data_IF_542245271307
#
_entry.id   IF_542245271307
#
_cell.length_a   1.000
_cell.length_b   1.000
_cell.length_c   1.000
_cell.angle_alpha   90.00
_cell.angle_beta   90.00
_cell.angle_gamma   90.00
#
_symmetry.space_group_name_H-M   'P 1'
#
loop_
_entity.id
_entity.type
_entity.pdbx_description
1 polymer ?
#
# COMPACT_ATOMS: atom_id res chain seq x y z
N UNK A 1 13.80 -4.57 45.64
CA UNK A 1 12.96 -5.04 44.79
C UNK A 1 12.72 -4.52 43.95
N UNK A 2 12.81 -4.79 42.52
CA UNK A 2 12.60 -3.95 41.18
C UNK A 2 11.55 -3.87 40.68
N UNK A 3 10.44 -3.27 41.48
CA UNK A 3 9.33 -2.98 40.64
C UNK A 3 9.16 -3.03 39.41
N UNK A 4 8.96 -4.03 38.67
CA UNK A 4 8.27 -4.10 36.97
C UNK A 4 7.21 -3.28 37.27
N UNK A 5 7.14 -1.92 36.56
CA UNK A 5 6.14 -1.37 36.50
C UNK A 5 5.03 -2.12 35.38
N UNK A 6 4.14 -2.66 35.50
CA UNK A 6 2.93 -3.34 34.73
C UNK A 6 2.51 -2.13 34.22
N UNK A 7 2.40 -0.73 34.25
CA UNK A 7 2.12 0.12 33.46
C UNK A 7 3.00 0.29 31.85
N UNK A 8 2.17 0.79 31.15
CA UNK A 8 2.34 1.16 29.48
C UNK A 8 3.06 2.29 29.91
N UNK A 9 3.93 2.51 28.95
CA UNK A 9 5.02 3.52 28.80
C UNK A 9 4.10 4.57 28.42
N UNK A 10 4.59 6.09 29.19
CA UNK A 10 4.10 7.36 29.17
C UNK A 10 4.14 7.72 27.84
N UNK A 11 3.22 8.58 27.13
CA UNK A 11 3.37 8.90 25.88
C UNK A 11 2.45 7.69 24.56
N UNK A 12 2.80 6.81 25.41
CA UNK A 12 1.97 5.60 24.08
C UNK A 12 1.06 5.43 23.00
N UNK A 13 0.52 5.50 22.18
CA UNK A 13 -0.77 5.65 21.62
C UNK A 13 -1.00 4.31 20.92
N UNK A 14 -1.99 3.93 20.72
CA UNK A 14 -2.23 2.70 19.65
C UNK A 14 -3.02 2.86 18.66
N UNK A 15 -3.44 3.49 17.19
CA UNK A 15 -3.85 3.52 16.26
C UNK A 15 -4.54 4.92 16.88
N UNK A 16 -3.81 6.34 17.30
CA UNK A 16 -4.08 6.82 18.16
C UNK A 16 -5.19 7.33 19.81
N UNK A 17 -5.27 6.12 19.46
CA UNK A 17 -5.70 6.05 21.48
C UNK A 17 -4.77 6.06 22.76
N UNK A 18 -5.01 6.63 23.01
CA UNK A 18 -4.07 7.32 24.31
C UNK A 18 -3.99 6.35 25.41
N UNK A 19 -2.92 5.27 25.39
CA UNK A 19 -2.88 4.14 26.38
C UNK A 19 -1.66 4.50 27.85
N UNK A 20 -0.34 5.09 27.40
CA UNK A 20 0.46 5.49 28.08
C UNK A 20 0.04 5.62 29.87
N UNK A 21 0.36 5.42 30.68
CA UNK A 21 0.78 5.42 32.17
C UNK A 21 -0.33 4.17 32.39
N UNK A 22 -0.70 3.50 31.62
CA UNK A 22 -2.43 2.73 31.97
C UNK A 22 -1.61 1.32 32.33
N UNK A 23 -2.87 0.68 33.08
CA UNK A 23 -2.21 -1.33 33.71
C UNK A 23 -2.61 -1.93 32.25
N UNK A 24 -2.32 -2.78 32.43
CA UNK A 24 -2.70 -3.49 30.98
C UNK A 24 -4.24 -3.86 31.19
N UNK A 25 -4.63 -4.68 32.00
CA UNK A 25 -6.27 -4.30 31.76
C UNK A 25 -6.64 -2.97 31.64
N UNK A 26 -6.69 -2.05 32.10
CA UNK A 26 -7.54 -0.70 31.75
C UNK A 26 -7.23 -0.44 30.36
N UNK A 27 -5.73 -0.52 29.42
CA UNK A 27 -5.72 -0.49 28.56
C UNK A 27 -6.09 -1.06 27.35
N UNK A 28 -6.12 -2.68 27.45
CA UNK A 28 -7.08 -3.56 26.88
C UNK A 28 -8.34 -3.44 26.90
N UNK A 29 -9.13 -2.78 28.30
CA UNK A 29 -10.49 -2.73 27.80
C UNK A 29 -10.51 -1.28 27.11
N UNK A 30 -9.55 -0.66 27.21
CA UNK A 30 -9.97 0.80 26.55
C UNK A 30 -9.64 0.69 25.11
N UNK A 31 -8.82 -0.08 24.76
CA UNK A 31 -8.30 -0.63 23.05
C UNK A 31 -9.43 -1.32 22.83
N UNK A 32 -10.27 -2.47 23.14
CA UNK A 32 -11.31 -3.46 23.01
C UNK A 32 -12.43 -2.03 22.37
N UNK A 33 -12.81 -1.56 23.59
CA UNK A 33 -13.96 -0.49 23.47
C UNK A 33 -13.88 0.46 22.08
N UNK A 34 -12.25 0.96 21.89
CA UNK A 34 -12.31 1.82 20.75
C UNK A 34 -12.47 1.58 18.83
N UNK A 35 -11.41 0.72 19.44
CA UNK A 35 -10.72 -0.34 18.43
C UNK A 35 -11.44 -1.31 17.74
N UNK A 36 -12.63 -2.37 18.18
CA UNK A 36 -13.65 -3.28 17.56
C UNK A 36 -14.64 -2.59 17.20
N UNK A 37 -15.30 -1.38 17.53
CA UNK A 37 -15.98 -0.62 16.13
C UNK A 37 -15.26 -0.34 15.41
N UNK A 38 -13.98 -0.07 14.87
CA UNK A 38 -13.70 -0.04 13.70
C UNK A 38 -13.42 -0.49 12.91
N UNK A 39 -13.28 -2.03 13.39
CA UNK A 39 -13.70 -2.95 12.49
C UNK A 39 -15.28 -3.21 11.84
N UNK A 40 -16.12 -2.82 12.21
CA UNK A 40 -17.84 -2.39 11.43
C UNK A 40 -17.51 -1.57 10.37
N UNK A 41 -15.96 -1.01 9.59
CA UNK A 41 -15.75 0.38 8.81
C UNK A 41 -14.99 -0.87 7.89
N UNK A 42 -15.62 -0.33 5.99
CA UNK A 42 -14.81 -0.90 5.42
C UNK A 42 -13.58 -0.41 5.58
N UNK A 43 -12.35 -0.80 4.89
CA UNK A 43 -11.07 -0.82 5.03
C UNK A 43 -11.27 0.07 3.71
N UNK A 44 -9.87 1.25 3.26
CA UNK A 44 -9.92 1.91 2.21
C UNK A 44 -8.58 1.71 1.51
N UNK A 45 -8.00 0.97 0.23
CA UNK A 45 -6.98 0.68 0.21
C UNK A 45 -6.43 1.90 -1.18
N UNK A 46 -5.35 1.79 -1.23
CA UNK A 46 -5.32 3.03 -2.45
C UNK A 46 -3.78 2.33 -3.16
N UNK A 47 -4.10 1.62 -4.74
CA UNK A 47 -3.15 1.19 -5.51
C UNK A 47 -2.77 1.63 -6.03
N UNK A 48 -1.70 2.29 -7.01
CA UNK A 48 -1.26 3.18 -8.13
C UNK A 48 -2.35 3.90 -8.24
N UNK A 49 -2.84 4.75 -7.01
CA UNK A 49 -3.84 5.75 -7.17
C UNK A 49 -5.22 5.63 -7.19
N UNK A 50 -5.73 4.46 -7.37
CA UNK A 50 -6.89 3.77 -7.35
C UNK A 50 -7.21 3.27 -6.23
N UNK A 51 -8.52 3.97 -5.81
CA UNK A 51 -8.94 3.24 -4.55
C UNK A 51 -10.25 2.33 -4.67
N UNK A 52 -9.77 1.38 -3.68
CA UNK A 52 -10.47 0.25 -3.16
C UNK A 52 -10.53 -0.07 -1.72
N UNK A 53 -11.62 -0.80 -1.46
CA UNK A 53 -12.15 -0.79 0.07
C UNK A 53 -12.80 -2.64 0.25
N UNK A 54 -12.49 -2.96 1.51
CA UNK A 54 -13.16 -4.34 2.11
C UNK A 54 -13.62 -4.23 2.83
N UNK A 55 -14.23 -5.06 3.49
CA UNK A 55 -14.81 -5.30 4.71
C UNK A 55 -13.91 -6.08 5.61
N UNK A 56 -13.90 -5.89 6.58
CA UNK A 56 -12.97 -6.20 7.48
C UNK A 56 -12.98 -7.76 8.20
N UNK A 57 -14.73 -8.32 7.89
CA UNK A 57 -15.37 -9.46 8.25
C UNK A 57 -15.17 -10.17 7.14
N UNK A 58 -15.08 -10.13 5.75
CA UNK A 58 -14.33 -10.68 4.82
C UNK A 58 -13.42 -11.48 5.04
N UNK A 59 -12.41 -10.95 5.54
CA UNK A 59 -11.07 -11.80 6.26
C UNK A 59 -11.07 -12.39 7.83
N UNK A 60 -12.17 -12.07 8.10
CA UNK A 60 -12.29 -12.50 9.55
C UNK A 60 -11.48 -11.94 10.47
N UNK A 61 -11.22 -10.47 10.31
CA UNK A 61 -10.70 -10.05 10.98
C UNK A 61 -11.12 -9.59 12.28
N UNK A 62 -10.54 -10.08 13.87
CA UNK A 62 -10.10 -9.81 15.27
C UNK A 62 -9.09 -8.75 15.52
N UNK A 63 -9.81 -8.02 16.94
CA UNK A 63 -8.89 -6.92 17.32
C UNK A 63 -8.35 -8.09 18.32
N UNK A 64 -6.82 -8.10 18.43
CA UNK A 64 -6.25 -9.23 19.57
C UNK A 64 -5.59 -8.17 20.79
N UNK A 65 -6.80 -7.61 21.69
CA UNK A 65 -6.00 -6.66 23.01
C UNK A 65 -5.11 -6.82 23.41
N UNK A 66 -5.17 -8.14 23.98
CA UNK A 66 -3.97 -9.36 25.19
C UNK A 66 -2.57 -9.02 24.12
N UNK A 67 -2.84 -9.85 22.52
CA UNK A 67 -1.69 -9.38 22.17
C UNK A 67 -0.85 -8.18 21.80
N UNK A 68 -1.94 -7.42 21.75
CA UNK A 68 -1.53 -5.43 21.58
C UNK A 68 -0.57 -5.00 22.50
N UNK A 69 -1.38 -5.60 24.19
CA UNK A 69 -1.12 -4.85 25.35
C UNK A 69 0.21 -5.64 25.30
N UNK A 70 0.41 -7.11 25.56
CA UNK A 70 1.80 -7.92 25.52
C UNK A 70 2.66 -7.30 24.62
N UNK A 71 2.72 -7.01 23.59
CA UNK A 71 3.65 -6.34 22.74
C UNK A 71 4.40 -4.95 23.58
N UNK A 72 3.12 -3.65 24.22
CA UNK A 72 3.95 -2.89 24.35
C UNK A 72 4.32 -2.78 26.00
N UNK A 73 4.11 -3.41 26.13
CA UNK A 73 4.86 -4.03 27.82
C UNK A 73 5.78 -4.98 27.52
N UNK A 74 6.28 -5.80 26.60
CA UNK A 74 7.48 -6.22 26.21
C UNK A 74 8.35 -4.95 25.40
N UNK A 75 7.84 -4.13 24.74
CA UNK A 75 8.79 -3.14 24.03
C UNK A 75 9.41 -2.42 25.24
N UNK A 76 9.07 -2.37 25.94
CA UNK A 76 9.18 -1.22 26.76
C UNK A 76 10.54 -1.54 27.64
N UNK A 77 11.19 -2.92 27.42
CA UNK A 77 12.38 -3.26 27.67
C UNK A 77 13.70 -3.22 26.73
N UNK A 78 13.18 -2.92 25.53
CA UNK A 78 14.04 -2.71 24.77
C UNK A 78 14.93 -1.13 25.06
N UNK A 79 15.78 -1.13 25.32
CA UNK A 79 16.97 0.57 25.39
C UNK A 79 17.48 1.27 24.52
N UNK A 80 17.13 0.70 23.41
CA UNK A 80 17.14 1.72 21.73
C UNK A 80 15.86 2.60 21.63
N UNK A 81 14.50 2.06 22.18
CA UNK A 81 13.55 2.78 22.06
C UNK A 81 13.21 3.29 23.24
N UNK A 82 13.73 3.58 24.74
CA UNK A 82 13.36 3.92 25.63
C UNK A 82 13.52 5.30 25.30
N UNK A 83 14.68 5.69 24.41
CA UNK A 83 15.19 6.79 23.93
C UNK A 83 14.38 8.11 23.18
N UNK A 84 13.62 6.99 22.05
CA UNK A 84 12.43 7.51 21.13
C UNK A 84 10.84 7.64 22.29
N UNK A 85 10.79 7.25 23.01
CA UNK A 85 9.71 7.13 24.08
C UNK A 85 9.91 8.56 25.07
N UNK A 86 11.02 8.96 24.93
CA UNK A 86 11.37 9.96 26.16
C UNK A 86 11.23 11.53 25.47
N UNK A 87 11.52 11.37 23.45
CA UNK A 87 11.12 12.11 22.99
C UNK A 87 9.89 12.99 21.93
N UNK A 88 9.40 11.77 21.76
CA UNK A 88 8.25 12.10 20.74
C UNK A 88 7.34 11.02 20.81
N UNK A 89 6.56 10.09 21.74
CA UNK A 89 5.25 9.27 21.73
C UNK A 89 5.62 8.08 20.83
N UNK A 90 5.25 6.90 20.94
CA UNK A 90 5.03 6.28 20.16
C UNK A 90 3.63 6.05 19.59
N UNK A 91 3.03 5.84 18.28
CA UNK A 91 1.89 5.29 17.65
C UNK A 91 2.35 4.01 17.52
N UNK A 92 2.02 2.98 18.30
CA UNK A 92 2.29 1.49 17.71
C UNK A 92 1.10 0.86 17.30
N UNK A 93 1.34 -0.04 16.24
CA UNK A 93 0.02 -0.54 15.76
C UNK A 93 -0.26 -1.99 15.97
N UNK A 94 -1.62 -1.76 16.32
CA UNK A 94 -2.42 -2.60 16.87
C UNK A 94 -2.58 -3.82 16.24
N UNK A 95 -2.56 -4.84 16.95
CA UNK A 95 -2.22 -6.70 16.83
C UNK A 95 -3.73 -6.92 16.18
N UNK A 96 -4.11 -7.13 14.89
CA UNK A 96 -5.21 -8.06 14.68
C UNK A 96 -5.06 -8.97 13.39
N UNK A 97 -5.93 -9.76 14.21
CA UNK A 97 -6.06 -11.40 13.49
C UNK A 97 -6.77 -11.42 12.49
N UNK A 98 -6.50 -12.06 11.50
CA UNK A 98 -7.21 -12.40 10.22
C UNK A 98 -6.95 -14.01 9.89
N UNK A 99 -7.85 -14.42 9.15
CA UNK A 99 -7.55 -15.55 8.17
C UNK A 99 -6.87 -15.19 6.88
N UNK A 100 -5.43 -15.55 7.14
CA UNK A 100 -4.82 -15.21 6.13
C UNK A 100 -4.43 -15.45 4.35
N UNK A 101 -5.42 -16.96 4.37
CA UNK A 101 -6.24 -17.27 3.47
C UNK A 101 -6.83 -16.16 2.53
N UNK A 102 -7.68 -16.01 3.21
CA UNK A 102 -9.10 -14.81 2.64
C UNK A 102 -8.34 -13.67 2.37
N UNK A 103 -7.57 -13.32 3.05
CA UNK A 103 -6.65 -11.63 3.44
C UNK A 103 -5.81 -11.69 1.90
N UNK A 104 -4.93 -13.01 1.68
CA UNK A 104 -4.25 -12.93 0.21
C UNK A 104 -5.25 -13.29 -0.70
N UNK A 105 -6.24 -13.75 -0.67
CA UNK A 105 -7.59 -13.62 -1.73
C UNK A 105 -7.88 -12.31 -1.77
N UNK A 106 -8.17 -11.51 -0.81
CA UNK A 106 -8.61 -10.00 -1.11
C UNK A 106 -7.63 -9.27 -1.24
N UNK A 107 -6.37 -9.21 -1.37
CA UNK A 107 -5.72 -8.90 -1.99
C UNK A 107 -5.13 -8.94 -3.22
N UNK A 108 -5.24 -10.41 -3.95
CA UNK A 108 -5.27 -11.32 -5.00
C UNK A 108 -6.05 -10.19 -5.90
N UNK A 109 -7.38 -9.88 -5.38
CA UNK A 109 -8.41 -9.42 -5.96
C UNK A 109 -8.12 -8.36 -6.53
N UNK A 110 -7.55 -7.34 -5.35
CA UNK A 110 -7.27 -5.98 -5.43
C UNK A 110 -5.99 -5.88 -6.76
N UNK A 111 -5.30 -6.65 -6.83
CA UNK A 111 -4.09 -6.35 -7.47
C UNK A 111 -4.83 -6.84 -9.14
N UNK A 112 -5.02 -7.67 -9.22
CA UNK A 112 -6.10 -7.88 -10.38
C UNK A 112 -6.41 -6.56 -11.09
N UNK A 113 -7.29 -6.42 -10.16
CA UNK A 113 -7.78 -4.72 -10.94
C UNK A 113 -6.75 -3.45 -11.04
N UNK A 114 -5.74 -3.65 -9.84
CA UNK A 114 -5.05 -2.32 -10.24
C UNK A 114 -3.84 -2.37 -10.94
N UNK A 115 -2.86 -3.80 -11.04
CA UNK A 115 -2.12 -4.12 -11.56
C UNK A 115 -2.00 -3.98 -13.39
N UNK A 116 -1.16 -3.59 -13.70
CA UNK A 116 -1.15 -3.11 -15.32
C UNK A 116 -0.07 -3.59 -16.02
N UNK A 117 -0.04 -4.04 -17.36
CA UNK A 117 1.46 -4.92 -17.50
C UNK A 117 1.97 -2.98 -18.68
N UNK A 118 2.85 -2.91 -18.38
CA UNK A 118 3.25 -1.74 -19.23
C UNK A 118 3.48 -1.96 -20.81
N UNK A 119 2.42 -0.86 -21.32
CA UNK A 119 2.59 -0.80 -22.88
C UNK A 119 3.76 -0.18 -23.54
N UNK A 120 4.04 -0.64 -24.25
CA UNK A 120 4.65 -0.17 -25.59
C UNK A 120 4.65 1.11 -26.46
N UNK A 121 5.49 2.36 -26.56
CA UNK A 121 5.13 3.00 -27.76
C UNK A 121 4.66 2.32 -28.75
N UNK A 122 4.07 2.23 -29.83
CA UNK A 122 3.62 2.13 -31.01
C UNK A 122 3.45 2.90 -32.06
N UNK A 123 4.07 2.68 -33.49
CA UNK A 123 3.35 3.30 -34.92
C UNK A 123 2.13 2.47 -34.90
N UNK A 124 0.61 2.89 -34.99
CA UNK A 124 -0.09 2.82 -35.97
C UNK A 124 -0.68 3.38 -37.43
N UNK A 125 -1.07 2.78 -38.53
CA UNK A 125 -1.37 3.84 -39.22
C UNK A 125 -2.73 3.42 -39.42
N UNK A 126 -3.37 4.66 -40.06
CA UNK A 126 -4.87 4.84 -39.85
C UNK A 126 -4.46 5.56 -41.36
N UNK A 127 -4.81 4.29 -42.50
CA UNK A 127 -5.00 4.39 -43.71
C UNK A 127 -3.52 4.89 -44.18
N UNK A 128 -2.87 5.37 -44.79
CA UNK A 128 -1.40 6.26 -44.84
C UNK A 128 -1.02 7.12 -43.67
N UNK A 129 -2.03 7.57 -42.93
CA UNK A 129 -0.99 8.48 -41.80
C UNK A 129 -0.75 7.56 -41.04
N UNK A 130 0.59 7.94 -40.43
CA UNK A 130 0.74 7.45 -39.01
C UNK A 130 0.78 7.49 -37.96
N UNK A 131 0.08 7.04 -37.01
CA UNK A 131 0.30 7.81 -35.70
C UNK A 131 0.74 6.84 -34.48
N UNK A 132 1.18 7.72 -33.72
CA UNK A 132 1.95 6.92 -32.24
C UNK A 132 1.36 6.54 -31.10
N UNK A 133 1.13 5.90 -30.97
CA UNK A 133 0.20 5.29 -29.42
C UNK A 133 1.41 5.45 -28.63
N UNK A 134 1.13 6.03 -27.22
CA UNK A 134 1.38 6.22 -25.76
C UNK A 134 1.99 5.24 -25.40
N UNK A 135 3.40 5.20 -25.03
CA UNK A 135 3.64 4.24 -23.82
C UNK A 135 3.09 4.32 -22.37
N UNK A 136 2.70 3.36 -22.07
CA UNK A 136 2.26 3.54 -20.72
C UNK A 136 3.20 2.56 -19.80
N UNK A 137 3.80 2.83 -18.69
CA UNK A 137 4.12 2.38 -17.39
C UNK A 137 3.20 1.48 -16.88
N UNK A 138 4.07 0.22 -16.60
CA UNK A 138 3.01 -0.76 -15.68
C UNK A 138 3.29 -0.68 -14.16
N UNK A 139 2.29 -0.99 -13.56
CA UNK A 139 2.18 -1.18 -12.10
C UNK A 139 2.10 -2.87 -11.66
N UNK A 140 3.04 -3.12 -10.64
CA UNK A 140 3.12 -4.06 -9.44
C UNK A 140 3.21 -3.84 -8.45
N UNK A 141 3.32 -4.70 -7.38
CA UNK A 141 3.55 -4.85 -6.07
C UNK A 141 3.64 -5.97 -5.24
N UNK A 142 4.39 -5.48 -4.50
CA UNK A 142 4.80 -7.28 -3.40
C UNK A 142 3.20 -7.45 -2.90
N UNK A 143 3.01 -8.65 -2.69
CA UNK A 143 1.87 -9.56 -2.51
C UNK A 143 1.64 -9.34 -0.77
N UNK A 144 2.76 -9.81 -0.31
CA UNK A 144 3.14 -10.41 1.11
C UNK A 144 3.72 -8.84 2.06
N UNK A 145 3.79 -7.79 1.49
CA UNK A 145 4.20 -6.79 2.15
C UNK A 145 3.14 -6.38 2.21
N UNK A 146 1.73 -5.98 1.04
CA UNK A 146 0.51 -5.60 0.94
C UNK A 146 0.07 -5.70 2.14
N UNK A 147 -0.30 -7.66 2.15
CA UNK A 147 -1.04 -8.15 3.22
C UNK A 147 -0.33 -7.54 4.32
N UNK A 148 0.94 -7.43 4.79
CA UNK A 148 1.55 -6.81 6.27
C UNK A 148 1.16 -5.49 6.35
N UNK A 149 1.19 -4.79 5.53
CA UNK A 149 0.78 -3.02 5.77
C UNK A 149 -0.79 -3.11 5.76
N UNK A 150 -1.79 -3.77 5.05
CA UNK A 150 -3.24 -3.60 5.12
C UNK A 150 -3.36 -4.41 6.32
N UNK A 151 -3.07 -5.29 7.01
CA UNK A 151 -2.99 -5.83 8.46
C UNK A 151 -2.50 -4.74 9.67
N UNK A 152 -1.49 -3.84 9.47
CA UNK A 152 -0.96 -3.70 10.10
C UNK A 152 -1.83 -2.09 10.69
N UNK A 153 -2.43 -1.33 9.36
CA UNK A 153 -2.69 0.31 9.25
C UNK A 153 -4.71 -0.30 9.38
N UNK A 154 -5.26 -1.49 9.54
CA UNK A 154 -6.77 -1.71 8.69
C UNK A 154 -7.42 -0.77 9.88
N UNK A 155 -7.05 -0.36 11.36
CA UNK A 155 -7.85 -0.15 12.12
C UNK A 155 -7.21 1.18 12.30
N UNK A 156 -6.44 1.88 11.63
CA UNK A 156 -6.07 3.53 11.59
C UNK A 156 -7.04 4.24 11.04
N UNK A 157 -8.43 4.04 10.78
CA UNK A 157 -9.34 4.95 10.06
C UNK A 157 -8.77 5.53 9.00
N UNK A 158 -7.55 5.38 8.26
CA UNK A 158 -7.21 6.30 6.79
C UNK A 158 -6.91 5.28 5.82
N UNK A 159 -6.75 5.92 4.60
CA UNK A 159 -6.62 5.28 3.39
C UNK A 159 -5.26 4.71 3.51
N UNK A 160 -5.12 3.38 2.95
CA UNK A 160 -3.69 2.75 3.13
C UNK A 160 -3.42 2.47 2.06
N UNK A 161 -2.16 3.51 1.68
CA UNK A 161 -1.17 3.46 0.02
C UNK A 161 -0.54 2.18 0.50
N UNK A 162 -0.62 1.59 -0.54
CA UNK A 162 0.20 0.34 -0.63
C UNK A 162 1.69 0.99 -1.86
N UNK A 163 3.06 0.39 -1.30
CA UNK A 163 3.67 0.50 -2.68
C UNK A 163 3.66 0.14 -3.67
N UNK A 164 3.68 0.34 -4.73
CA UNK A 164 3.98 0.07 -6.21
C UNK A 164 4.86 0.40 -6.55
N UNK A 165 5.44 -0.73 -7.69
CA UNK A 165 7.03 -0.95 -8.46
C UNK A 165 6.28 -0.44 -9.82
N UNK A 166 6.96 0.67 -10.60
CA UNK A 166 6.53 1.03 -11.52
C UNK A 166 7.41 -0.01 -12.50
N UNK A 167 6.91 -0.24 -13.64
CA UNK A 167 7.71 -0.88 -14.69
C UNK A 167 7.74 -0.10 -15.64
N UNK A 168 9.00 0.25 -16.37
CA UNK A 168 8.90 1.11 -17.44
C UNK A 168 8.56 0.06 -19.04
N UNK A 169 7.74 0.60 -19.97
CA UNK A 169 7.72 0.17 -21.38
C UNK A 169 9.24 0.04 -21.67
N UNK A 170 9.19 -1.24 -22.70
CA UNK A 170 10.95 -1.38 -22.93
C UNK A 170 11.06 -0.16 -24.34
N UNK A 171 9.86 0.14 -25.17
CA UNK A 171 9.93 0.77 -26.54
C UNK A 171 9.00 2.39 -25.69
N UNK A 172 9.69 3.61 -25.35
CA UNK A 172 9.17 4.98 -25.03
C UNK A 172 8.69 5.34 -26.13
N UNK A 173 8.16 6.67 -26.11
CA UNK A 173 7.40 7.82 -27.00
C UNK A 173 8.81 8.40 -28.23
N UNK A 174 9.78 8.56 -27.11
CA UNK A 174 10.76 8.71 -28.19
C UNK A 174 11.73 7.85 -29.13
N UNK A 175 11.38 6.95 -28.96
CA UNK A 175 11.86 5.77 -29.66
C UNK A 175 11.01 5.76 -31.27
N UNK A 176 9.56 5.98 -30.49
CA UNK A 176 8.59 5.58 -31.69
C UNK A 176 8.51 6.98 -32.55
N UNK A 177 8.85 8.46 -31.85
CA UNK A 177 8.78 9.74 -32.67
C UNK A 177 9.89 9.78 -33.64
N UNK A 178 11.42 9.14 -32.90
CA UNK A 178 12.73 8.76 -33.41
C UNK A 178 12.52 7.98 -34.87
N UNK A 179 11.45 6.93 -34.86
CA UNK A 179 11.60 5.40 -36.06
C UNK A 179 10.60 6.57 -36.82
N UNK A 180 9.30 6.99 -36.52
CA UNK A 180 8.36 8.05 -37.01
C UNK A 180 9.12 9.10 -38.13
N UNK A 181 9.79 9.75 -37.58
CA UNK A 181 10.84 10.72 -37.85
C UNK A 181 11.39 9.99 -39.06
N UNK A 182 12.11 9.27 -39.05
CA UNK A 182 13.28 8.19 -39.88
C UNK A 182 12.03 7.69 -41.20
N UNK A 183 10.75 7.32 -40.91
CA UNK A 183 10.18 6.82 -41.84
C UNK A 183 9.37 7.86 -42.87
N UNK A 184 9.24 9.06 -41.84
CA UNK A 184 8.96 10.35 -42.68
C UNK A 184 9.73 10.91 -43.34
N UNK A 185 10.84 10.93 -43.40
CA UNK A 185 12.15 11.75 -44.11
C UNK A 185 12.01 10.98 -45.38
N UNK A 186 12.12 10.10 -45.95
CA UNK A 186 12.29 9.12 -47.44
C UNK A 186 11.08 9.20 -48.09
N UNK A 187 10.07 9.32 -47.62
CA UNK A 187 8.22 9.45 -48.28
C UNK A 187 7.99 10.64 -48.70
N UNK A 188 9.19 11.63 -47.96
CA UNK A 188 8.83 13.32 -48.10
C UNK A 188 10.37 13.92 -49.38
N UNK A 189 11.19 13.00 -49.36
CA UNK A 189 12.32 13.47 -50.37
C UNK A 189 12.17 12.60 -51.44
N UNK A 190 11.13 11.42 -51.58
CA UNK A 190 11.14 10.90 -52.98
C UNK A 190 10.96 11.56 -54.17
N UNK A 191 11.25 12.34 -55.20
CA UNK A 191 10.90 13.12 -56.36
C UNK A 191 10.64 11.38 -56.96
N UNK A 192 9.82 11.03 -57.25
CA UNK A 192 8.63 10.67 -58.09
C UNK A 192 8.81 10.83 -59.31
N UNK A 193 9.75 10.35 -60.44
CA UNK A 193 9.48 10.35 -61.78
C UNK A 193 9.40 9.31 -62.65
N UNK A 194 7.78 9.78 -63.06
CA UNK A 194 7.13 9.01 -63.72
C UNK A 194 7.52 9.04 -65.06
N UNK A 195 8.46 8.39 -65.78
CA UNK A 195 8.90 7.93 -66.87
C UNK A 195 7.50 7.74 -68.10
N UNK A 196 6.94 8.44 -68.25
CA UNK A 196 5.79 8.08 -69.73
C UNK A 196 6.74 8.08 -70.76
#
# INVERSE_FOLDING_TARGET
AFYFSDKIPSNTTVAGVKVGGMSREDAAAKLKSQLSSRLSRPVKVSIGGKEQTFEPSSVDAKFNERATVDFLVGFSLNPVRIWDNMTGGSDVAPTVDVNESKMKATVDSMVKEAVTEPIDASIKFVGIKPKVTKAHKGVSLNRDESVKKITESMLDGKTIVLPVEEKEPEIKDSQAQEALTKLAKPLVSGNLTVKV
#
